data_IF_932484949224
#
_entry.id   IF_932484949224
#
_cell.length_a   1.000
_cell.length_b   1.000
_cell.length_c   1.000
_cell.angle_alpha   90.00
_cell.angle_beta   90.00
_cell.angle_gamma   90.00
#
_symmetry.space_group_name_H-M   'P 1'
#
loop_
_entity.id
_entity.type
_entity.pdbx_description
1 polymer ?
#
# COMPACT_ATOMS: atom_id res chain seq x y z
N UNK A 1 -9.44 -5.67 -4.26
CA UNK A 1 -10.34 -6.61 -3.34
C UNK A 1 -9.90 -6.79 -1.90
N UNK A 2 -11.53 -6.64 -1.10
CA UNK A 2 -11.33 -7.42 -0.12
C UNK A 2 -11.34 -9.20 0.08
N UNK A 3 -10.02 -9.35 1.15
CA UNK A 3 -9.57 -10.33 1.34
C UNK A 3 -10.04 -11.16 3.03
N UNK A 4 -10.45 -11.93 3.07
CA UNK A 4 -11.33 -12.24 4.21
C UNK A 4 -10.68 -13.80 4.41
N UNK A 5 -10.47 -13.98 5.59
CA UNK A 5 -10.36 -15.64 6.02
C UNK A 5 -10.72 -16.52 5.19
N UNK A 6 -12.23 -16.54 4.63
CA UNK A 6 -12.93 -17.01 3.55
C UNK A 6 -12.54 -17.67 2.08
N UNK A 7 -12.23 -16.16 1.84
CA UNK A 7 -11.46 -15.98 0.17
C UNK A 7 -10.08 -16.05 0.58
N UNK A 8 -9.17 -15.88 1.28
CA UNK A 8 -8.03 -15.36 1.27
C UNK A 8 -7.44 -16.81 0.36
N UNK A 9 -7.35 -18.02 0.45
CA UNK A 9 -6.82 -19.41 -0.54
C UNK A 9 -7.28 -19.14 -1.85
N UNK A 10 -8.33 -18.56 -2.04
CA UNK A 10 -8.49 -18.58 -3.63
C UNK A 10 -7.76 -17.39 -4.22
N UNK A 11 -7.42 -16.04 -3.62
CA UNK A 11 -6.94 -15.01 -3.75
C UNK A 11 -5.31 -15.15 -3.38
N UNK A 12 -4.70 -16.47 -2.77
CA UNK A 12 -3.40 -16.43 -2.60
C UNK A 12 -2.55 -16.57 -3.97
N UNK A 13 -3.17 -17.45 -4.65
CA UNK A 13 -1.77 -17.04 -5.97
C UNK A 13 -1.87 -16.08 -7.16
N UNK A 14 -3.01 -15.17 -7.32
CA UNK A 14 -3.11 -14.21 -7.82
C UNK A 14 -2.23 -12.95 -7.28
N UNK A 15 -2.54 -13.06 -5.87
CA UNK A 15 -1.72 -12.06 -4.85
C UNK A 15 -0.01 -12.37 -4.83
N UNK A 16 -0.08 -13.57 -4.81
CA UNK A 16 1.65 -14.01 -5.16
C UNK A 16 1.97 -13.80 -5.92
N UNK A 17 1.62 -13.50 -7.18
CA UNK A 17 1.73 -13.97 -8.89
C UNK A 17 1.97 -11.85 -8.62
N UNK A 18 0.96 -11.35 -8.18
CA UNK A 18 0.95 -9.70 -8.49
C UNK A 18 2.26 -8.97 -7.61
N UNK A 19 2.37 -9.36 -6.47
CA UNK A 19 3.76 -9.38 -6.18
C UNK A 19 5.00 -9.12 -6.68
N UNK A 20 5.23 -11.27 -7.26
CA UNK A 20 6.61 -11.40 -8.00
C UNK A 20 6.62 -10.63 -8.79
N UNK A 21 5.17 -9.88 -9.84
CA UNK A 21 5.40 -8.98 -11.31
C UNK A 21 5.49 -7.82 -10.81
N UNK A 22 5.41 -7.61 -9.90
CA UNK A 22 5.33 -5.88 -9.54
C UNK A 22 6.34 -4.75 -9.23
N UNK A 23 6.54 -3.58 -9.76
CA UNK A 23 7.65 -3.11 -9.63
C UNK A 23 7.93 -1.81 -8.38
N UNK A 24 6.78 -1.81 -7.88
CA UNK A 24 6.65 -1.29 -6.32
C UNK A 24 5.22 -1.36 -6.00
N UNK A 25 5.73 -1.75 -4.58
CA UNK A 25 4.30 -1.96 -3.76
C UNK A 25 4.15 -0.96 -2.47
N UNK A 26 2.66 -0.45 -2.60
CA UNK A 26 2.87 0.01 -1.17
C UNK A 26 1.90 -0.53 -0.22
N UNK A 27 1.99 -0.30 0.94
CA UNK A 27 1.13 -0.92 1.95
C UNK A 27 0.58 -0.02 3.32
N UNK A 28 -0.38 -0.38 3.99
CA UNK A 28 -0.88 0.55 4.47
C UNK A 28 -1.84 -0.01 5.53
N UNK A 29 -1.85 0.20 6.96
CA UNK A 29 -2.07 -0.45 7.64
C UNK A 29 -3.27 0.35 8.55
N UNK A 30 -4.44 -0.58 9.02
CA UNK A 30 -5.41 0.21 9.76
C UNK A 30 -4.92 -0.88 10.95
N UNK A 31 -5.01 0.24 12.27
CA UNK A 31 -4.77 -0.62 14.16
C UNK A 31 -6.39 -0.18 14.64
N UNK A 32 -6.14 -1.08 15.46
CA UNK A 32 -7.38 -0.66 16.73
C UNK A 32 -7.20 0.78 17.80
N UNK A 33 -5.82 1.32 17.32
CA UNK A 33 -5.59 2.84 17.89
C UNK A 33 -4.25 3.39 17.74
N UNK A 34 -4.13 4.20 18.12
CA UNK A 34 -2.80 5.04 17.33
C UNK A 34 -1.90 5.70 18.57
N UNK A 35 -2.66 6.01 19.69
CA UNK A 35 -1.64 6.07 21.28
C UNK A 35 -2.90 6.12 22.10
N UNK A 36 -2.52 5.72 23.53
CA UNK A 36 -3.22 5.48 24.74
C UNK A 36 -3.42 6.51 25.44
N UNK A 37 -2.64 7.81 25.52
CA UNK A 37 -2.21 8.85 26.01
C UNK A 37 -1.79 9.82 25.53
N UNK A 38 -2.24 11.37 25.83
CA UNK A 38 -1.86 12.85 25.40
C UNK A 38 -0.30 12.60 25.46
N UNK A 39 0.57 11.74 26.26
CA UNK A 39 1.86 11.72 26.80
C UNK A 39 2.36 10.50 25.84
N UNK A 40 1.73 9.38 25.51
CA UNK A 40 2.99 8.43 24.30
C UNK A 40 2.46 9.37 23.11
N UNK A 41 1.43 9.84 22.52
CA UNK A 41 1.20 10.43 21.53
C UNK A 41 2.77 11.56 20.90
N UNK A 42 3.35 10.94 20.05
CA UNK A 42 4.76 11.79 19.19
C UNK A 42 4.02 13.07 18.86
N UNK A 43 4.99 14.39 19.09
CA UNK A 43 4.91 15.52 18.82
C UNK A 43 5.61 16.05 18.28
N UNK A 44 5.55 17.06 17.68
CA UNK A 44 6.92 18.45 17.10
C UNK A 44 8.21 18.39 18.46
N UNK A 45 7.94 18.24 19.63
CA UNK A 45 9.37 18.93 20.13
C UNK A 45 10.37 17.48 20.82
N UNK A 46 9.42 16.03 20.44
CA UNK A 46 10.12 15.35 20.73
C UNK A 46 11.03 15.03 19.72
N UNK A 47 12.55 14.63 20.30
CA UNK A 47 13.82 14.26 19.68
C UNK A 47 13.07 13.02 18.64
N UNK A 48 14.51 12.25 18.20
CA UNK A 48 14.00 11.01 17.12
C UNK A 48 13.81 10.15 18.27
N UNK A 49 14.53 9.68 18.82
CA UNK A 49 14.64 8.51 20.27
C UNK A 49 13.08 8.37 20.59
N UNK A 50 12.83 9.59 20.94
CA UNK A 50 11.79 9.51 22.03
C UNK A 50 10.43 9.54 20.88
N UNK A 51 10.15 10.10 19.44
CA UNK A 51 9.10 10.09 18.55
C UNK A 51 9.60 8.00 18.09
N UNK A 52 10.75 7.51 18.42
CA UNK A 52 10.87 6.08 17.92
C UNK A 52 10.23 5.31 18.74
N UNK A 53 10.67 5.76 20.43
CA UNK A 53 10.13 4.58 21.16
C UNK A 53 8.31 4.54 21.66
N UNK A 54 7.43 6.08 21.28
CA UNK A 54 6.46 6.24 21.20
C UNK A 54 5.65 5.57 20.13
N UNK A 55 6.12 5.61 19.10
CA UNK A 55 5.46 5.01 17.74
C UNK A 55 6.03 3.24 17.90
N UNK A 56 7.03 2.62 18.48
CA UNK A 56 7.40 1.38 18.71
C UNK A 56 6.24 0.95 20.02
N UNK A 57 6.05 1.75 20.84
CA UNK A 57 5.35 1.54 22.29
C UNK A 57 3.58 1.53 21.53
N UNK A 58 3.40 1.98 20.51
CA UNK A 58 2.11 1.91 19.70
C UNK A 58 1.51 0.60 19.13
N UNK A 59 2.74 0.49 18.32
CA UNK A 59 2.68 -0.74 17.36
C UNK A 59 3.27 -1.83 18.24
N UNK A 60 3.55 -2.34 19.00
CA UNK A 60 3.37 -3.49 20.06
C UNK A 60 2.19 -3.51 21.11
N UNK A 61 1.39 -2.40 21.36
CA UNK A 61 0.51 -2.30 22.01
C UNK A 61 -1.16 -2.71 21.02
N UNK A 62 -1.13 -1.71 20.05
CA UNK A 62 -2.53 -2.34 18.45
C UNK A 62 -2.02 -3.03 18.25
N UNK A 63 -3.04 -4.00 18.14
CA UNK A 63 -3.48 -4.68 17.04
C UNK A 63 -3.67 -4.41 15.64
N UNK A 64 -3.09 -4.88 14.44
CA UNK A 64 -3.39 -4.55 13.10
C UNK A 64 -4.60 -5.37 12.74
N UNK A 65 -5.60 -4.75 12.55
CA UNK A 65 -7.07 -5.41 12.09
C UNK A 65 -7.46 -5.21 10.08
N UNK A 66 -6.17 -4.65 9.58
CA UNK A 66 -6.49 -4.82 7.88
C UNK A 66 -5.04 -4.35 8.02
N UNK A 67 -4.58 -5.30 6.55
CA UNK A 67 -3.14 -5.06 5.99
C UNK A 67 -3.66 -4.51 4.62
N UNK A 68 -3.36 -3.57 4.04
CA UNK A 68 -3.97 -2.80 2.63
C UNK A 68 -2.72 -2.89 1.88
N UNK A 69 -2.36 -3.04 0.83
CA UNK A 69 -1.51 -3.57 -0.23
C UNK A 69 -1.71 -3.43 -1.23
N UNK A 70 -0.97 -2.34 -2.23
CA UNK A 70 -1.04 -1.94 -3.52
C UNK A 70 0.19 -2.44 -4.44
N UNK A 71 -0.60 -3.46 -5.64
CA UNK A 71 1.05 -4.06 -6.18
C UNK A 71 1.00 -2.90 -7.87
N UNK A 72 1.99 -2.14 -8.16
CA UNK A 72 2.06 -1.23 -9.50
C UNK A 72 3.15 -1.82 -10.43
N UNK A 73 2.54 -1.86 -11.79
CA UNK A 73 3.51 -2.80 -12.53
C UNK A 73 3.56 -1.49 -13.71
N UNK A 74 4.99 -1.40 -14.18
CA UNK A 74 5.44 -0.26 -15.26
C UNK A 74 4.54 -1.34 -16.66
N UNK A 75 3.80 -0.12 -17.13
CA UNK A 75 3.13 -0.35 -18.29
C UNK A 75 4.03 0.49 -19.18
N UNK A 76 4.78 -0.77 -20.23
CA UNK A 76 5.65 -0.65 -21.23
C UNK A 76 4.36 -0.01 -22.27
N UNK A 77 4.28 1.39 -22.75
CA UNK A 77 3.84 1.98 -24.01
C UNK A 77 4.73 1.21 -24.84
N UNK A 78 4.71 1.03 -25.66
CA UNK A 78 5.25 0.00 -27.18
C UNK A 78 5.05 1.29 -28.14
N UNK A 79 6.05 2.20 -27.77
CA UNK A 79 6.36 3.16 -28.93
C UNK A 79 6.35 2.92 -30.43
N UNK A 80 5.20 2.99 -30.75
CA UNK A 80 5.32 2.08 -32.54
C UNK A 80 6.13 3.22 -32.79
N UNK A 81 7.10 2.60 -33.49
CA UNK A 81 8.17 3.03 -34.55
C UNK A 81 6.87 2.91 -36.22
N UNK A 82 6.15 4.03 -36.09
CA UNK A 82 5.99 3.85 -37.62
C UNK A 82 4.32 3.81 -37.95
N UNK A 83 3.29 4.88 -37.74
CA UNK A 83 3.02 5.48 -38.41
C UNK A 83 1.80 6.44 -38.34
N UNK A 84 2.05 7.78 -38.97
CA UNK A 84 1.31 8.92 -38.28
C UNK A 84 -0.31 8.99 -38.20
N UNK A 85 -0.73 9.86 -37.34
CA UNK A 85 -1.71 10.63 -37.48
C UNK A 85 -2.47 11.41 -35.99
N UNK A 86 -1.96 12.21 -35.90
CA UNK A 86 -1.90 13.43 -34.63
C UNK A 86 -3.36 13.14 -34.36
N UNK A 87 -3.75 12.43 -32.79
CA UNK A 87 -4.73 13.26 -32.22
C UNK A 87 -4.17 13.19 -30.58
N UNK A 88 -3.86 14.33 -30.26
CA UNK A 88 -3.84 15.06 -28.62
C UNK A 88 -4.99 14.43 -27.99
N UNK A 89 -4.87 13.32 -27.23
CA UNK A 89 -5.52 13.48 -26.39
C UNK A 89 -4.30 12.78 -24.94
N UNK A 90 -3.88 13.91 -23.99
CA UNK A 90 -3.20 13.95 -23.04
C UNK A 90 -4.10 13.47 -21.72
N UNK A 91 -4.38 11.51 -21.78
CA UNK A 91 -4.66 10.48 -20.83
C UNK A 91 -3.74 10.73 -19.65
N UNK A 92 -3.81 11.35 -18.75
CA UNK A 92 -3.28 10.80 -17.57
C UNK A 92 -2.71 9.26 -17.09
N UNK A 93 -2.27 9.16 -17.86
CA UNK A 93 -1.29 7.81 -17.49
C UNK A 93 -1.36 6.71 -16.20
N UNK A 94 -2.35 6.33 -15.79
CA UNK A 94 -2.62 5.85 -14.27
C UNK A 94 -1.63 4.91 -14.31
N UNK A 95 -1.07 4.68 -13.68
CA UNK A 95 0.00 3.55 -13.22
C UNK A 95 -1.21 2.46 -12.66
N UNK A 96 -1.86 1.45 -13.44
CA UNK A 96 -3.07 0.59 -13.09
C UNK A 96 -2.08 -0.60 -11.51
N UNK A 97 -2.88 0.24 -10.72
CA UNK A 97 -2.75 -0.54 -8.95
C UNK A 97 -3.76 -1.37 -9.16
N UNK A 98 -2.97 -2.75 -8.48
CA UNK A 98 -4.13 -3.76 -7.94
C UNK A 98 -3.59 -3.80 -6.24
N UNK A 99 -5.02 -3.35 -6.04
CA UNK A 99 -4.84 -2.93 -4.71
C UNK A 99 -6.15 -3.95 -3.78
N UNK A 100 -5.31 -4.88 -2.41
CA UNK A 100 -5.72 -5.75 -1.90
C UNK A 100 -5.88 -5.29 0.05
N UNK A 101 -6.89 -5.56 0.21
CA UNK A 101 -7.19 -5.18 1.94
C UNK A 101 -7.77 -6.60 2.37
N UNK A 102 -6.62 -6.68 3.38
CA UNK A 102 -7.02 -8.41 4.21
C UNK A 102 -7.31 -7.63 5.71
N UNK A 103 -8.40 -8.74 5.92
CA UNK A 103 -9.06 -8.37 7.42
C UNK A 103 -9.16 -10.11 7.88
#
# INVERSE_FOLDING_TARGET
MDVTKANFQKVKLDFEKSINDSELISIDLEMTGLWDSFYSKANSIDNMQMKYEKIKNAAEKFQIIQFGVCTFHKKIVQDYYGSASDNSNNSEDSTNGTCHFLY
#
